data_IF_604369800659
#
_entry.id   IF_604369800659
#
_cell.length_a   1.000
_cell.length_b   1.000
_cell.length_c   1.000
_cell.angle_alpha   90.00
_cell.angle_beta   90.00
_cell.angle_gamma   90.00
#
_symmetry.space_group_name_H-M   'P 1'
#
loop_
_entity.id
_entity.type
_entity.pdbx_description
1 polymer ?
#
# COMPACT_ATOMS: atom_id res chain seq x y z
N UNK A 1 -4.01 0.30 -1.81
CA UNK A 1 -4.18 -1.00 -2.78
C UNK A 1 -4.73 -1.94 -1.56
N UNK A 2 -4.51 -2.58 -0.97
CA UNK A 2 -4.87 -3.87 -0.21
C UNK A 2 -6.14 -3.40 0.55
N UNK A 3 -6.15 -2.27 0.89
CA UNK A 3 -7.93 -2.23 1.73
C UNK A 3 -9.30 -2.54 0.81
N UNK A 4 -8.52 -1.88 -0.34
CA UNK A 4 -10.00 -2.42 -1.59
C UNK A 4 -10.29 -3.82 -1.80
N UNK A 5 -9.31 -4.85 -1.92
CA UNK A 5 -9.36 -6.06 -2.25
C UNK A 5 -9.80 -6.72 -0.88
N UNK A 6 -9.52 -6.29 0.27
CA UNK A 6 -9.96 -7.20 1.89
C UNK A 6 -11.36 -6.39 2.10
N UNK A 7 -12.15 -5.18 1.55
CA UNK A 7 -13.32 -4.96 1.90
C UNK A 7 -14.11 -5.26 0.86
N UNK A 8 -13.70 -5.63 -0.50
CA UNK A 8 -14.77 -6.21 -1.59
C UNK A 8 -15.00 -7.85 -1.22
N UNK A 9 -13.90 -8.46 -0.57
CA UNK A 9 -14.02 -9.52 0.13
C UNK A 9 -14.89 -9.57 1.15
N UNK A 10 -14.53 -8.90 2.16
CA UNK A 10 -15.47 -8.52 3.14
C UNK A 10 -17.11 -8.20 3.27
N UNK A 11 -17.45 -7.31 2.09
CA UNK A 11 -18.85 -6.67 1.69
C UNK A 11 -18.93 -8.54 0.95
N UNK A 12 -18.43 -9.44 -0.07
CA UNK A 12 -19.03 -10.38 -0.10
C UNK A 12 -19.24 -11.09 0.54
N UNK A 13 -18.34 -11.54 1.77
CA UNK A 13 -19.08 -12.14 3.16
C UNK A 13 -20.29 -11.97 3.61
N UNK A 14 -20.47 -10.32 3.67
CA UNK A 14 -21.82 -10.00 4.01
C UNK A 14 -22.95 -10.12 3.08
N UNK A 15 -22.80 -10.19 1.91
CA UNK A 15 -23.86 -10.77 1.32
C UNK A 15 -24.44 -12.23 1.28
N UNK A 16 -23.43 -13.31 1.81
CA UNK A 16 -23.85 -14.51 2.34
C UNK A 16 -24.52 -14.55 3.28
N UNK A 17 -24.38 -13.73 4.46
CA UNK A 17 -24.90 -13.54 5.69
C UNK A 17 -26.34 -14.07 6.09
N UNK A 18 -26.71 -15.20 6.12
CA UNK A 18 -27.44 -15.83 7.27
C UNK A 18 -25.89 -16.08 8.19
N UNK A 19 -26.10 -15.32 9.96
CA UNK A 19 -24.98 -15.15 10.74
C UNK A 19 -24.43 -16.15 11.55
N UNK A 20 -25.04 -17.26 11.00
CA UNK A 20 -24.59 -18.95 11.53
C UNK A 20 -24.09 -19.89 10.78
N UNK A 21 -24.49 -18.94 8.97
CA UNK A 21 -23.30 -19.83 8.44
C UNK A 21 -22.34 -20.02 7.87
N UNK A 22 -21.77 -18.78 8.52
CA UNK A 22 -20.33 -18.05 7.71
C UNK A 22 -19.23 -19.13 8.27
N UNK A 23 -19.19 -19.56 9.37
CA UNK A 23 -17.83 -20.65 10.01
C UNK A 23 -18.03 -21.84 9.26
N UNK A 24 -18.98 -22.38 8.60
CA UNK A 24 -19.22 -23.98 8.13
C UNK A 24 -19.04 -23.54 6.36
N UNK A 25 -19.16 -21.87 6.12
CA UNK A 25 -19.10 -21.87 4.27
C UNK A 25 -17.87 -21.12 3.69
N UNK A 26 -17.29 -20.52 5.06
CA UNK A 26 -16.01 -19.30 4.54
C UNK A 26 -15.03 -19.72 5.31
N UNK A 27 -13.51 -20.11 4.97
CA UNK A 27 -12.56 -20.15 5.35
C UNK A 27 -11.75 -19.35 4.74
N UNK A 28 -11.20 -18.35 5.75
CA UNK A 28 -10.60 -17.51 5.62
C UNK A 28 -8.60 -17.56 5.94
N UNK A 29 -7.82 -17.61 4.78
CA UNK A 29 -6.49 -17.52 5.40
C UNK A 29 -5.43 -16.52 5.01
N UNK A 30 -4.40 -16.16 6.22
CA UNK A 30 -3.54 -15.44 5.29
C UNK A 30 -2.35 -16.21 5.29
N UNK A 31 -1.65 -15.90 4.02
CA UNK A 31 -0.97 -16.80 3.42
C UNK A 31 0.03 -16.59 3.87
N UNK A 32 0.78 -15.30 3.97
CA UNK A 32 1.77 -14.83 4.67
C UNK A 32 2.19 -15.65 5.91
N UNK A 33 1.22 -16.07 7.01
CA UNK A 33 1.56 -16.73 8.39
C UNK A 33 1.85 -18.28 8.24
N UNK A 34 0.70 -19.19 7.13
CA UNK A 34 0.66 -20.39 6.99
C UNK A 34 0.98 -20.35 5.33
N UNK A 35 2.12 -20.35 5.27
CA UNK A 35 2.89 -20.53 3.56
C UNK A 35 3.40 -22.14 3.21
N UNK A 36 2.99 -23.21 4.50
CA UNK A 36 3.57 -24.53 4.11
C UNK A 36 2.50 -25.46 3.12
N UNK A 37 2.88 -26.12 2.28
CA UNK A 37 1.83 -26.84 1.67
C UNK A 37 1.21 -27.95 2.14
N UNK A 38 1.32 -28.41 3.73
CA UNK A 38 1.21 -29.17 4.47
C UNK A 38 -0.57 -28.04 4.94
N UNK A 39 -0.27 -26.91 4.90
CA UNK A 39 -1.84 -26.34 5.64
C UNK A 39 -2.94 -26.22 4.45
N UNK A 40 -2.28 -26.10 3.23
CA UNK A 40 -3.33 -26.56 1.68
C UNK A 40 -3.96 -27.88 1.84
N UNK A 41 -2.90 -28.77 2.06
CA UNK A 41 -3.45 -30.11 1.82
C UNK A 41 -4.26 -30.66 3.15
N UNK A 42 -3.96 -30.14 4.01
CA UNK A 42 -4.77 -30.62 5.58
C UNK A 42 -6.00 -29.57 5.81
N UNK A 43 -5.79 -28.64 6.07
CA UNK A 43 -7.15 -27.03 5.84
C UNK A 43 -8.04 -26.98 4.82
N UNK A 44 -7.23 -26.85 3.92
CA UNK A 44 -8.06 -26.66 2.49
C UNK A 44 -8.79 -27.39 1.88
N UNK A 45 -8.14 -28.48 1.97
CA UNK A 45 -8.52 -29.94 0.78
C UNK A 45 -10.12 -30.32 2.43
N UNK A 46 -9.40 -30.30 3.69
CA UNK A 46 -10.39 -31.06 4.32
C UNK A 46 -11.84 -30.00 5.08
N UNK A 47 -11.52 -28.85 4.28
CA UNK A 47 -12.77 -27.85 4.23
C UNK A 47 -13.23 -27.78 2.89
N UNK A 48 -12.82 -28.36 1.83
CA UNK A 48 -13.41 -28.26 0.57
C UNK A 48 -13.80 -29.74 0.77
N UNK A 49 -13.79 -31.17 1.16
CA UNK A 49 -14.44 -31.74 1.36
C UNK A 49 -15.23 -32.46 1.96
N UNK A 50 -15.81 -31.53 3.62
CA UNK A 50 -16.71 -31.42 4.15
C UNK A 50 -18.04 -30.81 3.82
N UNK A 51 -19.29 -31.85 3.63
CA UNK A 51 -19.98 -31.50 2.96
C UNK A 51 -20.96 -30.33 3.82
N UNK A 52 -21.76 -29.56 2.88
CA UNK A 52 -22.80 -28.36 3.89
C UNK A 52 -23.87 -29.13 3.83
N UNK A 53 -24.59 -28.57 5.29
CA UNK A 53 -25.92 -28.51 5.46
C UNK A 53 -26.45 -27.74 4.77
N UNK A 54 -27.63 -28.51 3.91
CA UNK A 54 -28.52 -27.49 3.18
C UNK A 54 -29.81 -27.00 4.28
N UNK A 55 -29.56 -26.31 5.29
CA UNK A 55 -30.47 -25.46 6.32
C UNK A 55 -31.12 -24.50 5.24
N UNK A 56 -32.27 -24.62 4.77
CA UNK A 56 -33.24 -23.71 4.41
C UNK A 56 -33.72 -22.07 5.33
N UNK A 57 -32.98 -21.30 5.58
CA UNK A 57 -33.46 -20.10 6.13
C UNK A 57 -34.05 -19.32 5.14
N UNK A 58 -34.30 -17.64 5.50
CA UNK A 58 -34.77 -16.67 4.42
C UNK A 58 -33.79 -16.24 3.52
N UNK A 59 -32.94 -16.92 3.48
CA UNK A 59 -31.50 -16.55 2.38
C UNK A 59 -31.29 -16.84 1.73
N UNK A 60 -30.98 -16.75 0.62
CA UNK A 60 -31.00 -17.75 -0.57
C UNK A 60 -29.59 -18.43 -0.53
N UNK A 61 -29.17 -19.14 -0.10
CA UNK A 61 -27.97 -19.75 0.43
C UNK A 61 -27.78 -20.82 -0.90
N UNK A 62 -26.13 -20.14 -1.33
CA UNK A 62 -25.44 -20.63 -2.39
C UNK A 62 -25.16 -21.93 -2.16
N UNK A 63 -25.01 -23.14 -2.99
CA UNK A 63 -24.54 -24.39 -2.85
C UNK A 63 -23.56 -24.39 -3.37
N UNK A 64 -22.62 -23.34 -2.91
CA UNK A 64 -21.01 -23.54 -2.68
C UNK A 64 -20.36 -23.07 -1.60
N UNK A 65 -19.22 -23.40 -1.46
CA UNK A 65 -18.55 -22.92 -0.11
C UNK A 65 -17.42 -21.69 -0.88
N UNK A 66 -16.72 -21.11 -0.02
CA UNK A 66 -15.51 -19.70 -0.15
C UNK A 66 -14.59 -19.96 0.65
N UNK A 67 -13.28 -19.91 -0.32
CA UNK A 67 -12.22 -19.97 0.36
C UNK A 67 -11.36 -18.94 -0.02
N UNK A 68 -10.86 -17.79 0.99
CA UNK A 68 -10.52 -16.52 0.83
C UNK A 68 -8.91 -16.85 1.69
N UNK A 69 -7.71 -16.70 -0.01
CA UNK A 69 -6.86 -16.60 0.72
C UNK A 69 -5.83 -14.89 0.19
N UNK A 70 -5.61 -14.46 1.34
CA UNK A 70 -4.80 -13.20 1.67
C UNK A 70 -3.78 -13.16 1.21
N UNK A 71 -2.81 -12.45 1.03
CA UNK A 71 -1.88 -12.26 0.11
C UNK A 71 -0.98 -13.79 -0.56
N UNK A 72 -1.96 -14.28 -1.33
CA UNK A 72 -1.86 -15.47 -2.05
C UNK A 72 -0.32 -15.21 -3.13
N UNK A 73 -0.07 -14.37 -3.34
CA UNK A 73 1.53 -13.83 -3.96
C UNK A 73 2.49 -14.43 -2.98
N UNK A 74 2.68 -14.70 -1.65
CA UNK A 74 3.38 -15.34 -0.90
C UNK A 74 3.44 -16.55 -0.63
N UNK A 75 2.46 -17.69 -1.47
CA UNK A 75 2.48 -18.92 -0.99
C UNK A 75 4.01 -19.24 -2.33
N UNK A 76 4.28 -20.52 -1.47
CA UNK A 76 5.47 -21.45 -2.18
C UNK A 76 4.73 -22.11 -3.55
N UNK A 77 5.75 -22.41 -4.56
CA UNK A 77 5.38 -22.70 -5.47
C UNK A 77 4.68 -24.22 -5.56
N UNK A 78 4.94 -24.95 -4.74
CA UNK A 78 4.68 -26.48 -4.17
C UNK A 78 3.26 -25.99 -3.66
N UNK A 79 2.89 -24.89 -2.94
CA UNK A 79 1.73 -25.15 -2.32
C UNK A 79 0.60 -24.41 -2.96
N UNK A 80 1.08 -23.24 -4.45
CA UNK A 80 0.18 -23.05 -5.15
C UNK A 80 -0.45 -24.08 -5.88
N UNK A 81 1.14 -24.99 -6.67
CA UNK A 81 0.65 -26.38 -7.33
C UNK A 81 -0.43 -27.64 -6.46
N UNK A 82 -0.21 -27.20 -5.29
CA UNK A 82 -1.26 -28.32 -4.21
C UNK A 82 -2.74 -27.37 -4.97
N UNK A 83 -2.64 -26.14 -4.10
CA UNK A 83 -3.76 -25.25 -4.27
C UNK A 83 -4.90 -25.68 -5.45
N UNK A 84 -3.86 -25.52 -6.26
CA UNK A 84 -4.43 -26.06 -8.15
C UNK A 84 -5.15 -27.25 -8.50
N UNK A 85 -4.66 -28.31 -7.73
CA UNK A 85 -5.11 -29.37 -8.51
C UNK A 85 -6.70 -29.76 -6.86
N UNK A 86 -6.42 -28.83 -5.81
CA UNK A 86 -7.45 -28.91 -4.87
C UNK A 86 -9.08 -28.12 -5.96
N UNK A 87 -8.42 -27.16 -6.37
CA UNK A 87 -9.27 -26.68 -7.03
C UNK A 87 -10.39 -26.94 -8.10
N UNK A 88 -9.20 -27.79 -8.95
CA UNK A 88 -9.57 -29.03 -9.89
C UNK A 88 -10.42 -29.99 -9.64
N UNK A 89 -10.09 -30.53 -8.40
CA UNK A 89 -10.89 -31.68 -7.74
C UNK A 89 -12.60 -31.43 -7.35
N UNK A 90 -12.07 -30.47 -6.54
CA UNK A 90 -14.06 -29.58 -6.10
C UNK A 90 -14.32 -28.73 -6.98
N UNK A 91 -14.32 -27.75 -8.00
CA UNK A 91 -14.31 -26.73 -8.63
C UNK A 91 -15.23 -27.82 -9.65
N UNK A 92 -16.62 -27.39 -10.46
CA UNK A 92 -16.87 -27.49 -11.72
C UNK A 92 -16.69 -27.04 -12.70
N UNK A 93 -15.93 -25.56 -12.20
CA UNK A 93 -15.54 -24.58 -12.89
C UNK A 93 -14.32 -25.23 -13.61
N UNK A 94 -13.97 -25.35 -14.62
CA UNK A 94 -12.63 -25.60 -14.97
C UNK A 94 -10.92 -24.83 -14.71
N UNK A 95 -10.05 -25.40 -14.64
CA UNK A 95 -8.93 -24.40 -14.05
C UNK A 95 -8.66 -22.52 -14.72
N UNK A 96 -8.75 -22.98 -15.61
CA UNK A 96 -8.57 -21.91 -16.58
C UNK A 96 -9.18 -20.48 -16.40
N UNK A 97 -10.32 -20.25 -15.65
CA UNK A 97 -10.55 -19.41 -15.45
C UNK A 97 -11.20 -18.68 -14.38
N UNK A 98 -9.57 -18.46 -13.28
CA UNK A 98 -10.03 -17.33 -12.29
C UNK A 98 -10.40 -16.12 -12.95
N UNK A 99 -11.41 -15.52 -12.74
CA UNK A 99 -11.75 -13.79 -13.06
C UNK A 99 -10.61 -13.00 -12.73
N UNK A 100 -9.62 -12.32 -13.19
CA UNK A 100 -9.02 -11.59 -12.72
C UNK A 100 -9.79 -10.30 -12.67
N UNK A 101 -9.91 -9.81 -11.50
CA UNK A 101 -9.93 -8.30 -11.18
C UNK A 101 -9.07 -7.40 -10.93
N UNK A 102 -8.66 -6.54 -11.56
CA UNK A 102 -7.79 -5.51 -11.35
C UNK A 102 -8.28 -4.35 -10.37
N UNK A 103 -7.95 -4.08 -9.51
CA UNK A 103 -8.14 -2.86 -9.08
C UNK A 103 -6.84 -2.03 -9.35
N UNK A 104 -7.43 -0.84 -9.95
CA UNK A 104 -6.77 0.30 -10.49
C UNK A 104 -6.91 1.38 -8.85
N UNK A 105 -5.59 2.05 -9.12
CA UNK A 105 -4.84 3.06 -7.90
C UNK A 105 -6.24 3.91 -8.13
N UNK A 106 -7.30 4.37 -6.83
CA UNK A 106 -7.87 5.34 -7.26
C UNK A 106 -7.60 6.64 -7.09
N UNK A 107 -8.52 7.39 -8.42
CA UNK A 107 -8.56 8.59 -8.71
C UNK A 107 -8.23 9.79 -7.51
N UNK A 108 -7.78 10.94 -7.61
CA UNK A 108 -7.65 12.22 -6.62
C UNK A 108 -9.09 12.43 -6.04
N UNK A 109 -9.88 12.55 -6.96
CA UNK A 109 -11.06 13.19 -6.96
C UNK A 109 -12.05 11.75 -6.17
N UNK A 110 -12.10 10.59 -6.22
CA UNK A 110 -12.96 10.12 -5.54
C UNK A 110 -12.07 9.91 -4.45
N UNK A 111 -10.91 9.92 -3.70
CA UNK A 111 -9.87 9.39 -2.82
C UNK A 111 -10.63 10.88 -2.23
N UNK A 112 -10.39 12.12 -2.32
CA UNK A 112 -10.75 13.35 -2.15
C UNK A 112 -12.29 13.72 -1.45
N UNK A 113 -13.41 12.82 -2.29
CA UNK A 113 -15.12 12.66 -1.95
C UNK A 113 -14.82 11.88 -0.52
N UNK A 114 -13.94 10.30 -0.66
CA UNK A 114 -14.12 9.57 0.41
C UNK A 114 -13.34 10.31 1.91
N UNK A 115 -12.58 11.29 1.57
CA UNK A 115 -11.71 11.80 2.92
C UNK A 115 -12.45 12.92 3.40
N UNK A 116 -13.17 13.48 2.61
CA UNK A 116 -14.22 14.31 3.32
C UNK A 116 -15.25 13.61 3.93
N UNK A 117 -16.05 12.90 3.20
CA UNK A 117 -16.98 12.24 4.07
C UNK A 117 -16.90 11.46 5.65
N UNK A 118 -15.00 10.87 5.77
CA UNK A 118 -14.38 10.73 6.74
C UNK A 118 -14.32 12.25 7.70
N UNK A 119 -13.95 13.12 7.26
CA UNK A 119 -14.07 14.33 8.14
C UNK A 119 -15.02 14.91 8.67
N UNK A 120 -16.03 14.84 7.76
CA UNK A 120 -17.49 15.33 8.70
C UNK A 120 -18.10 14.69 9.38
N UNK A 121 -17.97 13.48 8.88
CA UNK A 121 -18.31 11.95 10.06
C UNK A 121 -17.72 12.10 11.53
N UNK A 122 -15.88 11.95 11.79
CA UNK A 122 -15.03 12.57 12.46
C UNK A 122 -15.25 14.12 13.25
N UNK A 123 -15.90 14.66 12.92
CA UNK A 123 -16.21 16.19 12.89
C UNK A 123 -14.38 16.46 12.74
N UNK A 124 -13.77 16.22 11.83
CA UNK A 124 -11.74 16.66 11.52
C UNK A 124 -12.24 18.53 10.85
N UNK A 125 -11.53 19.38 11.65
CA UNK A 125 -11.40 20.65 10.51
C UNK A 125 -9.94 20.41 10.06
N UNK A 126 -9.91 21.38 8.48
CA UNK A 126 -8.88 20.76 7.96
C UNK A 126 -8.99 21.95 7.06
N UNK A 127 -7.09 22.68 6.53
CA UNK A 127 -7.58 23.49 5.65
C UNK A 127 -7.82 23.08 4.19
N UNK A 128 -8.61 23.98 3.13
CA UNK A 128 -9.22 23.55 2.02
C UNK A 128 -7.44 22.85 0.78
N UNK A 129 -6.20 23.36 1.23
CA UNK A 129 -5.02 22.09 0.64
C UNK A 129 -5.33 21.48 0.87
N UNK A 130 -4.97 20.86 2.56
CA UNK A 130 -5.09 19.56 2.84
C UNK A 130 -5.53 17.97 1.96
N UNK A 131 -6.39 18.32 2.25
CA UNK A 131 -6.85 17.09 0.96
C UNK A 131 -6.77 16.35 0.06
N UNK A 132 -5.80 18.01 -0.62
CA UNK A 132 -5.72 18.01 -2.28
C UNK A 132 -3.91 17.17 -1.79
N UNK A 133 -3.55 17.53 -0.89
CA UNK A 133 -1.88 17.36 -0.52
C UNK A 133 -2.11 15.83 0.09
N UNK A 134 -2.90 15.74 0.45
CA UNK A 134 -2.78 14.02 0.96
C UNK A 134 -3.36 12.81 0.39
N UNK A 135 -4.13 13.66 -0.76
CA UNK A 135 -4.39 12.73 -1.81
C UNK A 135 -3.12 12.41 -2.71
N UNK A 136 -2.28 13.61 -2.91
CA UNK A 136 -1.49 13.63 -3.92
C UNK A 136 -0.27 12.02 -3.33
N UNK A 137 -0.15 12.59 -2.07
CA UNK A 137 1.11 11.78 -1.23
C UNK A 137 0.41 10.53 -0.75
N UNK A 138 -0.64 10.07 -0.96
CA UNK A 138 -1.51 8.92 -1.06
C UNK A 138 -1.15 8.07 -2.28
N UNK A 139 -0.81 8.75 -3.42
CA UNK A 139 -0.77 7.90 -4.79
C UNK A 139 -2.13 7.42 -5.24
N UNK A 140 -3.13 7.07 -4.67
CA UNK A 140 -4.22 6.45 -4.97
C UNK A 140 -4.25 5.03 -4.41
N UNK A 141 -3.57 5.17 -2.89
CA UNK A 141 -4.03 4.62 -1.45
C UNK A 141 -4.66 5.07 -0.62
N UNK A 142 -5.92 4.71 -0.60
CA UNK A 142 -6.96 5.17 0.26
C UNK A 142 -6.57 5.23 2.01
N UNK A 143 -5.65 3.63 1.94
CA UNK A 143 -5.22 3.18 3.68
C UNK A 143 -4.44 4.41 3.80
N UNK A 144 -3.49 4.37 3.04
CA UNK A 144 -2.12 5.45 3.59
C UNK A 144 -2.89 7.00 3.82
N UNK A 145 -3.40 7.34 3.03
CA UNK A 145 -4.55 8.66 2.98
C UNK A 145 -5.14 8.66 4.37
N UNK A 146 -6.08 7.46 4.69
CA UNK A 146 -6.74 7.35 6.40
C UNK A 146 -5.85 7.26 7.14
N UNK A 147 -5.00 7.18 7.60
CA UNK A 147 -3.40 6.64 8.43
C UNK A 147 -3.18 7.94 8.53
N UNK A 148 -2.36 9.03 7.46
CA UNK A 148 -1.66 10.18 7.90
C UNK A 148 -3.16 10.74 8.46
N UNK A 149 -4.56 11.54 7.58
CA UNK A 149 -5.19 11.98 8.09
C UNK A 149 -5.86 11.98 9.48
N UNK A 150 -5.71 10.21 9.92
CA UNK A 150 -6.18 9.69 11.53
C UNK A 150 -4.61 10.49 12.39
N UNK A 151 -3.79 9.82 12.24
CA UNK A 151 -2.47 10.58 13.02
C UNK A 151 -1.89 12.15 13.01
N UNK A 152 -2.77 13.01 12.05
CA UNK A 152 -2.81 14.25 11.92
C UNK A 152 -3.85 14.86 12.45
N UNK A 153 -4.96 14.10 12.98
CA UNK A 153 -6.11 14.02 13.57
C UNK A 153 -5.76 14.12 15.23
N UNK A 154 -5.11 12.98 15.16
CA UNK A 154 -4.53 12.65 16.74
C UNK A 154 -3.57 13.71 17.22
N UNK A 155 -2.09 14.31 16.11
CA UNK A 155 -1.79 15.40 17.06
C UNK A 155 -2.24 16.48 17.40
N UNK A 156 -3.42 16.70 16.64
CA UNK A 156 -3.75 18.07 16.43
C UNK A 156 -5.08 18.40 17.48
N UNK A 157 -5.33 17.11 17.77
CA UNK A 157 -6.36 17.27 18.95
C UNK A 157 -8.32 17.59 18.68
N UNK A 158 -7.76 18.78 18.15
CA UNK A 158 -8.70 19.51 17.70
C UNK A 158 -8.66 21.10 17.08
N UNK A 159 -7.35 21.73 16.83
CA UNK A 159 -6.94 22.52 15.65
C UNK A 159 -7.01 21.89 14.07
N UNK A 160 -7.04 23.27 13.38
CA UNK A 160 -7.03 22.72 12.00
C UNK A 160 -6.03 21.68 11.20
N UNK A 161 -5.63 20.81 10.95
CA UNK A 161 -5.30 20.21 9.59
C UNK A 161 -4.80 21.05 8.94
N UNK A 162 -3.33 21.23 8.65
CA UNK A 162 -3.11 21.93 7.92
C UNK A 162 -2.05 21.06 6.54
N UNK A 163 -1.84 21.47 5.49
CA UNK A 163 -1.02 20.41 4.10
C UNK A 163 0.54 20.44 4.82
N UNK A 164 0.95 21.25 5.60
CA UNK A 164 2.81 21.72 6.03
C UNK A 164 2.60 20.08 7.58
N UNK A 165 1.58 19.99 8.18
CA UNK A 165 1.00 18.91 9.04
C UNK A 165 1.35 17.58 8.44
N UNK A 166 0.18 17.70 7.42
CA UNK A 166 0.39 16.35 6.45
C UNK A 166 1.71 15.88 5.87
N UNK A 167 2.56 16.81 5.64
CA UNK A 167 3.71 16.51 4.43
C UNK A 167 4.98 16.28 5.84
N UNK A 168 4.81 17.10 7.46
CA UNK A 168 5.80 16.63 8.32
C UNK A 168 5.05 14.72 8.80
N UNK A 169 4.09 14.53 8.84
CA UNK A 169 3.93 13.07 9.04
C UNK A 169 4.04 12.09 7.57
N UNK A 170 3.77 12.96 6.73
CA UNK A 170 4.37 11.48 5.50
C UNK A 170 5.78 11.85 5.75
N UNK A 171 6.62 12.58 6.10
CA UNK A 171 7.99 12.23 6.42
C UNK A 171 8.79 12.84 5.57
N UNK A 172 7.76 14.17 4.35
CA UNK A 172 8.41 14.64 3.43
C UNK A 172 9.11 15.85 3.50
N UNK A 173 10.03 15.71 2.76
CA UNK A 173 11.92 16.78 3.41
C UNK A 173 10.90 18.01 2.90
N UNK A 174 11.33 18.73 3.57
CA UNK A 174 10.95 20.17 2.94
C UNK A 174 11.63 20.79 1.44
N UNK A 175 10.89 21.18 0.80
CA UNK A 175 11.77 21.81 -0.42
C UNK A 175 12.78 22.88 -0.31
N UNK A 176 12.95 23.42 0.15
CA UNK A 176 13.67 24.22 0.52
C UNK A 176 15.30 23.51 0.97
N UNK A 177 15.54 22.42 1.36
CA UNK A 177 16.40 21.35 1.37
C UNK A 177 16.35 21.07 0.67
N UNK A 178 15.74 20.31 -0.31
CA UNK A 178 16.16 19.58 -1.35
C UNK A 178 16.64 20.53 -2.64
N UNK A 179 16.47 22.07 -2.30
CA UNK A 179 16.90 22.74 -3.60
C UNK A 179 18.43 23.05 -3.09
N UNK A 180 18.09 23.70 -1.46
CA UNK A 180 19.63 23.93 -1.18
C UNK A 180 20.66 22.75 -1.28
N UNK A 181 20.37 21.29 -1.18
CA UNK A 181 21.29 20.20 -1.48
C UNK A 181 21.36 19.95 -3.10
N UNK A 182 20.43 20.28 -4.08
CA UNK A 182 20.80 20.58 -5.17
C UNK A 182 22.12 21.92 -5.90
N UNK A 183 21.59 22.48 -5.31
CA UNK A 183 22.10 23.87 -5.79
C UNK A 183 23.81 23.59 -5.26
N UNK A 184 24.04 23.38 -3.94
CA UNK A 184 25.36 22.38 -3.78
C UNK A 184 25.78 21.65 -4.47
N UNK A 185 25.17 20.33 -4.57
CA UNK A 185 25.66 19.78 -5.81
C UNK A 185 25.95 20.13 -7.13
N UNK A 186 25.69 21.28 -7.28
CA UNK A 186 25.99 21.96 -8.65
C UNK A 186 27.01 22.44 -9.02
N UNK A 187 26.86 23.53 -7.39
CA UNK A 187 28.02 24.25 -7.53
C UNK A 187 29.72 23.36 -7.54
N UNK A 188 29.93 22.22 -7.31
CA UNK A 188 31.03 21.76 -7.47
C UNK A 188 32.17 22.69 -6.47
N UNK A 189 31.72 23.46 -5.77
CA UNK A 189 33.13 24.11 -5.40
C UNK A 189 33.45 23.33 -3.95
N UNK A 190 32.73 23.02 -2.97
CA UNK A 190 32.93 22.71 -2.00
C UNK A 190 32.43 21.58 -1.81
N UNK A 191 32.94 20.30 -1.77
CA UNK A 191 32.74 18.99 -1.13
C UNK A 191 31.99 18.83 0.46
N UNK A 192 32.78 19.47 0.84
CA UNK A 192 32.58 19.88 2.30
C UNK A 192 31.51 20.63 2.82
N UNK A 193 31.12 21.60 2.30
CA UNK A 193 29.92 22.13 2.45
C UNK A 193 28.64 21.50 1.95
N UNK A 194 28.60 20.25 0.98
CA UNK A 194 27.66 18.97 0.14
C UNK A 194 27.21 17.94 1.90
N UNK A 195 28.54 17.87 2.40
CA UNK A 195 29.36 16.84 3.26
C UNK A 195 28.39 17.23 4.37
N UNK A 196 28.37 18.65 4.81
CA UNK A 196 27.56 19.38 6.21
C UNK A 196 26.10 19.52 6.06
N UNK A 197 25.28 19.96 4.79
CA UNK A 197 24.37 19.95 4.13
C UNK A 197 23.66 18.68 4.54
N UNK A 198 24.54 17.34 4.01
CA UNK A 198 23.76 15.96 3.93
C UNK A 198 23.28 15.78 5.37
N UNK A 199 24.78 16.03 5.85
CA UNK A 199 24.57 15.52 8.23
C UNK A 199 23.93 16.33 7.63
N UNK A 200 23.25 17.60 7.79
CA UNK A 200 22.22 18.10 8.52
C UNK A 200 21.03 17.63 7.99
N UNK A 201 20.68 17.01 6.90
CA UNK A 201 19.30 16.52 6.50
C UNK A 201 19.24 15.37 7.28
N UNK A 202 20.03 14.84 7.46
CA UNK A 202 19.52 12.87 8.16
C UNK A 202 19.95 13.75 9.57
N UNK A 203 20.56 14.43 10.19
CA UNK A 203 20.62 15.34 11.91
C UNK A 203 19.09 15.60 12.05
N UNK A 204 18.48 15.96 11.31
CA UNK A 204 16.78 16.55 10.74
C UNK A 204 15.61 15.24 10.78
N UNK A 205 16.20 13.96 10.79
CA UNK A 205 15.81 12.92 11.02
C UNK A 205 14.92 12.02 9.64
N UNK A 206 15.38 13.04 8.24
CA UNK A 206 15.12 12.49 7.04
C UNK A 206 15.30 11.02 6.40
N UNK A 207 14.80 10.23 6.06
CA UNK A 207 15.52 8.78 5.44
C UNK A 207 15.95 9.43 4.02
N UNK A 208 17.39 8.94 4.04
CA UNK A 208 17.94 9.06 2.68
C UNK A 208 17.00 8.93 1.43
N UNK A 209 16.45 7.66 1.78
CA UNK A 209 15.58 7.08 0.49
C UNK A 209 14.43 8.36 0.23
N UNK A 210 13.79 8.91 0.87
CA UNK A 210 12.87 9.97 0.82
C UNK A 210 13.45 10.97 -0.06
N UNK A 211 14.91 11.43 0.84
CA UNK A 211 15.60 12.45 0.26
C UNK A 211 15.81 11.99 -1.12
N UNK A 212 16.69 10.96 -1.93
CA UNK A 212 16.88 10.59 -2.97
C UNK A 212 15.55 10.51 -3.93
N UNK A 213 14.78 9.99 -3.65
CA UNK A 213 13.18 10.05 -4.01
C UNK A 213 12.57 11.77 -4.77
N UNK A 214 12.85 12.38 -3.39
CA UNK A 214 12.85 13.70 -4.14
C UNK A 214 13.47 14.66 -5.08
N UNK A 215 14.37 13.91 -4.80
CA UNK A 215 16.00 14.39 -5.56
C UNK A 215 15.73 14.35 -7.34
N UNK A 216 14.99 12.99 -7.41
CA UNK A 216 14.92 12.11 -8.73
C UNK A 216 13.79 13.03 -8.94
N UNK A 217 12.81 13.28 -8.13
CA UNK A 217 11.67 14.05 -8.66
C UNK A 217 11.89 15.22 -9.13
N UNK A 218 12.73 15.74 -9.05
CA UNK A 218 12.86 17.33 -9.13
C UNK A 218 13.73 17.31 -10.01
N UNK A 219 14.99 16.88 -10.30
CA UNK A 219 15.63 16.27 -11.58
C UNK A 219 15.16 16.37 -12.42
N UNK A 220 14.18 15.30 -12.68
CA UNK A 220 13.77 14.57 -13.56
C UNK A 220 12.66 16.21 -14.33
N UNK A 221 11.88 16.48 -13.47
CA UNK A 221 11.03 18.10 -13.41
C UNK A 221 11.55 19.29 -14.37
N UNK A 222 13.35 19.38 -14.08
CA UNK A 222 13.90 20.47 -14.54
C UNK A 222 15.03 20.30 -15.82
N UNK A 223 14.63 21.25 -16.21
CA UNK A 223 14.35 21.65 -17.75
C UNK A 223 16.09 21.79 -18.25
N UNK A 224 16.88 22.22 -16.57
CA UNK A 224 18.49 23.00 -16.84
C UNK A 224 19.30 21.71 -17.10
N UNK A 225 18.89 20.11 -16.66
CA UNK A 225 19.61 19.29 -17.11
C UNK A 225 18.97 18.60 -18.25
N UNK A 226 20.08 18.42 -19.02
CA UNK A 226 20.35 17.23 -20.50
C UNK A 226 19.77 15.88 -20.31
N UNK A 227 19.30 14.92 -21.48
CA UNK A 227 18.89 13.87 -21.04
C UNK A 227 20.17 13.00 -20.88
N UNK A 228 20.94 12.84 -21.30
CA UNK A 228 22.19 12.45 -20.94
C UNK A 228 22.68 12.42 -19.60
N UNK A 229 22.25 13.52 -18.83
CA UNK A 229 23.01 13.77 -17.42
C UNK A 229 21.75 13.57 -16.43
N UNK A 230 20.69 13.11 -16.83
CA UNK A 230 19.22 12.59 -16.34
C UNK A 230 19.02 11.32 -16.14
N UNK A 231 19.93 10.43 -17.37
CA UNK A 231 20.44 9.12 -17.32
C UNK A 231 21.35 8.93 -16.43
N UNK A 232 22.55 9.32 -16.62
CA UNK A 232 23.61 9.01 -15.62
C UNK A 232 23.13 9.43 -13.93
N UNK A 233 22.68 10.08 -13.87
CA UNK A 233 22.25 10.90 -12.33
C UNK A 233 20.89 9.51 -12.04
N UNK A 234 20.15 9.41 -12.93
CA UNK A 234 19.03 8.06 -12.51
C UNK A 234 19.19 7.10 -12.33
N UNK A 235 20.56 6.33 -13.40
CA UNK A 235 21.43 4.97 -13.17
C UNK A 235 22.09 5.38 -11.50
N UNK A 236 22.52 6.63 -11.68
CA UNK A 236 23.06 6.91 -10.16
C UNK A 236 22.38 6.28 -8.62
N UNK A 237 21.32 7.19 -8.80
CA UNK A 237 20.54 6.83 -7.65
C UNK A 237 19.70 5.59 -7.38
N UNK A 238 19.18 5.10 -8.90
CA UNK A 238 19.07 3.61 -8.71
C UNK A 238 19.67 2.54 -7.97
N UNK A 239 21.09 3.21 -7.99
CA UNK A 239 22.35 2.03 -7.59
C UNK A 239 22.09 2.69 -6.49
N UNK A 240 22.21 3.58 -5.75
CA UNK A 240 21.88 3.77 -4.09
C UNK A 240 20.74 3.30 -3.62
N UNK A 241 19.78 3.38 -4.41
CA UNK A 241 17.95 3.19 -3.67
C UNK A 241 18.54 1.59 -3.73
N UNK A 242 18.90 0.71 -4.67
CA UNK A 242 19.07 -0.82 -3.82
C UNK A 242 20.19 -0.87 -2.83
N UNK A 243 20.61 -0.12 -2.87
CA UNK A 243 21.97 -0.42 -1.19
C UNK A 243 21.08 0.02 -0.17
N UNK A 244 19.96 0.81 -0.58
CA UNK A 244 19.83 1.38 1.04
C UNK A 244 19.26 0.37 1.40
N UNK A 245 18.12 -0.34 -0.08
CA UNK A 245 17.40 -1.76 -0.20
C UNK A 245 18.26 -2.95 0.61
N UNK A 246 19.01 -2.88 0.18
CA UNK A 246 20.09 -3.93 0.83
C UNK A 246 20.47 -3.57 2.59
N UNK A 247 20.38 -2.71 2.98
CA UNK A 247 20.39 -2.07 4.21
C UNK A 247 21.42 -1.85 4.93
N UNK A 248 22.36 -1.08 3.84
CA UNK A 248 23.58 0.07 4.27
C UNK A 248 23.19 1.27 4.80
N UNK A 249 24.56 1.61 5.11
CA UNK A 249 24.33 2.51 6.20
C UNK A 249 23.76 4.34 5.59
N UNK A 250 22.70 4.73 5.89
CA UNK A 250 22.28 5.90 5.11
C UNK A 250 23.72 7.13 5.38
N UNK A 251 24.44 7.08 5.72
CA UNK A 251 25.73 8.33 5.95
C UNK A 251 26.37 8.29 5.08
N UNK A 252 26.76 6.61 4.44
CA UNK A 252 28.10 5.84 3.67
C UNK A 252 27.33 5.34 2.18
#
# INVERSE_FOLDING_TARGET
NISAQEQTVAVLKKTIESQNLMKSRVLELNASDERGIQVIRDKVKNFARTAVSNQAGDYPCPPYKIVILDEADLLTQDAQSALRRVIETYSKVTPSRCAKFRFKPLDTSSTISRLKMICEQEAVNYSSQTLEELATLSEGDLRKAIMHLQSAAKLHKKEMITAESIREIAGVVPDDVINDLIESAKSKKNEIQLEEEVAKAIDSGFSAIQILSQIQDRILADYQFNEAQKARIGESIGQFDKYLSDGTDEHL
#
